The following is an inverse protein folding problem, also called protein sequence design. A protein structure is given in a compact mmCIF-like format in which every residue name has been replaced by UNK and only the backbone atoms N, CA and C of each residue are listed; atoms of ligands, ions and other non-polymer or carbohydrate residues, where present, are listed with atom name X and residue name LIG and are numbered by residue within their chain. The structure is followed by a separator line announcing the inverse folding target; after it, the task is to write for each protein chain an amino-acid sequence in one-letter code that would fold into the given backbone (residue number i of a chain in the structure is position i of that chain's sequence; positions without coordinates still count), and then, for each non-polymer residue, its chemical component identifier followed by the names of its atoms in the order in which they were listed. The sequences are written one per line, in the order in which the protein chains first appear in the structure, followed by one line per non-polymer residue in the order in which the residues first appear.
data_IF_130497856493
#
_entry.id   IF_130497856493
#
_cell.length_a   1.000
_cell.length_b   1.000
_cell.length_c   1.000
_cell.angle_alpha   90.00
_cell.angle_beta   90.00
_cell.angle_gamma   90.00
#
_symmetry.space_group_name_H-M   'P 1'
#
loop_
_entity.id
_entity.type
_entity.pdbx_description
1 polymer ?
#
# COMPACT_ATOMS: atom_id res chain seq x y z
N UNK A 1 9.09 -19.44 26.39
CA UNK A 1 10.38 -19.69 25.66
C UNK A 1 9.81 -19.14 24.18
N UNK A 2 8.57 -20.16 24.16
CA UNK A 2 7.58 -19.94 22.76
C UNK A 2 7.11 -18.50 22.23
N UNK A 3 6.93 -17.82 22.76
CA UNK A 3 6.20 -16.45 22.97
C UNK A 3 7.48 -15.60 22.78
N UNK A 4 8.17 -15.46 22.65
CA UNK A 4 9.81 -14.69 22.48
C UNK A 4 10.07 -14.53 21.47
N UNK A 5 10.12 -15.44 21.29
CA UNK A 5 10.36 -16.42 19.21
C UNK A 5 9.30 -15.59 18.50
N UNK A 6 8.22 -15.90 19.02
CA UNK A 6 7.13 -15.49 18.09
C UNK A 6 6.88 -13.93 17.71
N UNK A 7 7.00 -13.22 19.21
CA UNK A 7 6.88 -12.20 18.64
C UNK A 7 8.42 -11.06 18.20
N UNK A 8 9.65 -11.89 18.20
CA UNK A 8 10.51 -11.33 17.27
C UNK A 8 10.51 -11.64 15.82
N UNK A 9 10.02 -13.17 15.86
CA UNK A 9 9.47 -13.08 14.07
C UNK A 9 8.69 -12.38 13.36
N UNK A 10 7.55 -11.66 14.07
CA UNK A 10 6.43 -10.82 13.65
C UNK A 10 7.07 -9.51 13.54
N UNK A 11 8.39 -9.00 14.60
CA UNK A 11 8.86 -7.54 14.34
C UNK A 11 9.78 -7.31 12.98
N UNK A 12 10.05 -8.38 12.84
CA UNK A 12 11.29 -8.64 11.47
C UNK A 12 10.49 -8.77 9.95
N UNK A 13 9.48 -9.48 10.21
CA UNK A 13 8.44 -9.67 9.22
C UNK A 13 7.71 -7.84 8.49
N UNK A 14 7.13 -7.45 10.10
CA UNK A 14 6.89 -5.69 9.73
C UNK A 14 7.45 -4.84 9.35
N UNK A 15 9.35 -5.12 9.55
CA UNK A 15 10.14 -4.50 9.36
C UNK A 15 10.62 -4.44 8.01
N UNK A 16 10.39 -5.77 6.94
CA UNK A 16 10.62 -6.32 6.18
C UNK A 16 9.51 -5.71 5.37
N UNK A 17 8.20 -5.52 5.93
CA UNK A 17 7.25 -5.43 4.77
C UNK A 17 7.04 -3.96 4.37
N UNK A 18 7.54 -3.14 5.75
CA UNK A 18 7.78 -1.60 5.29
C UNK A 18 8.76 -1.64 4.63
N UNK A 19 10.12 -1.70 4.09
CA UNK A 19 11.10 -1.98 3.43
C UNK A 19 10.56 -2.10 2.24
N UNK A 20 9.59 -3.14 1.95
CA UNK A 20 9.53 -3.70 0.79
C UNK A 20 8.45 -2.28 0.06
N UNK A 21 7.42 -2.12 0.73
CA UNK A 21 6.53 -0.83 0.50
C UNK A 21 7.08 0.61 0.36
N UNK A 22 7.95 0.94 0.87
CA UNK A 22 8.96 2.17 0.86
C UNK A 22 9.65 2.21 -0.61
N UNK A 23 10.37 0.95 -0.94
CA UNK A 23 11.08 0.81 -2.57
C UNK A 23 10.35 0.72 -3.43
N UNK A 24 8.82 0.52 -3.26
CA UNK A 24 7.91 0.61 -4.27
C UNK A 24 6.94 0.85 -4.87
N UNK A 25 6.44 2.54 -3.56
CA UNK A 25 6.58 3.69 -3.73
C UNK A 25 4.65 4.04 -3.89
N UNK A 26 4.17 2.95 -5.16
CA UNK A 26 3.11 3.12 -5.56
C UNK A 26 2.35 2.15 -5.51
N UNK A 27 1.05 2.63 -4.56
CA UNK A 27 0.07 1.67 -4.85
C UNK A 27 -0.80 1.17 -5.49
N UNK A 28 -1.30 -0.12 -6.11
CA UNK A 28 -2.81 -0.35 -6.74
C UNK A 28 -3.64 -0.53 -6.38
N UNK A 29 -4.14 0.76 -5.86
CA UNK A 29 -5.46 0.49 -5.06
C UNK A 29 -7.02 0.04 -5.74
N UNK A 30 -7.49 -1.02 -4.79
CA UNK A 30 -8.41 -1.83 -5.56
C UNK A 30 -9.35 -0.90 -4.33
N UNK A 31 -10.95 -0.48 -4.90
CA UNK A 31 -12.19 -0.35 -4.59
C UNK A 31 -13.28 -1.02 -5.24
N UNK A 32 -14.60 -1.01 -4.93
CA UNK A 32 -15.66 -1.56 -5.07
C UNK A 32 -16.36 -0.69 -5.44
N UNK A 33 -17.09 -0.86 -6.62
CA UNK A 33 -18.26 0.10 -7.18
C UNK A 33 -19.79 -0.42 -6.27
N UNK A 34 -20.37 0.74 -6.36
CA UNK A 34 -22.22 0.26 -6.51
C UNK A 34 -22.56 -0.68 -6.97
N UNK A 35 -21.99 -0.65 -7.95
CA UNK A 35 -22.14 -1.74 -8.76
C UNK A 35 -21.78 -3.06 -8.87
N UNK A 36 -21.30 -3.36 -7.70
CA UNK A 36 -20.17 -4.47 -7.57
C UNK A 36 -18.61 -4.70 -8.30
N UNK A 37 -18.10 -4.32 -9.69
CA UNK A 37 -17.26 -3.93 -9.77
C UNK A 37 -15.90 -3.72 -9.25
N UNK A 38 -14.68 -4.05 -9.52
CA UNK A 38 -13.67 -3.60 -9.31
C UNK A 38 -13.22 -2.76 -9.36
N UNK A 39 -12.54 -2.02 -9.26
CA UNK A 39 -11.76 -0.71 -9.91
C UNK A 39 -10.48 -0.30 -9.39
N UNK A 40 -9.04 -0.37 -10.20
CA UNK A 40 -7.83 -0.36 -9.73
C UNK A 40 -7.25 0.86 -10.10
N UNK A 41 -6.38 1.63 -9.07
CA UNK A 41 -5.69 3.36 -10.18
C UNK A 41 -4.15 3.01 -9.09
N UNK A 42 -3.36 3.27 -9.39
CA UNK A 42 -2.09 4.23 -9.26
C UNK A 42 -2.57 5.31 -7.64
N UNK A 43 -1.65 4.98 -6.72
CA UNK A 43 -1.99 6.25 -5.60
C UNK A 43 -0.19 5.82 -4.83
N UNK A 44 0.18 7.11 -4.64
CA UNK A 44 1.25 7.51 -3.77
C UNK A 44 1.15 7.03 -2.73
N UNK A 45 1.98 6.04 -1.83
CA UNK A 45 1.64 5.78 -1.00
C UNK A 45 2.41 7.11 0.11
N UNK A 46 2.15 7.64 0.82
CA UNK A 46 2.64 8.76 2.16
C UNK A 46 3.72 7.97 2.77
N UNK A 47 4.50 9.27 3.58
CA UNK A 47 5.77 8.29 4.30
C UNK A 47 4.64 8.02 5.65
N UNK A 48 5.39 6.85 6.53
CA UNK A 48 4.57 6.57 7.48
C UNK A 48 4.30 7.09 8.75
N UNK A 49 3.02 7.12 9.05
CA UNK A 49 2.40 8.02 10.01
C UNK A 49 1.89 7.55 10.94
N UNK A 50 1.43 7.88 12.52
CA UNK A 50 0.51 7.15 13.50
C UNK A 50 -0.62 6.95 12.85
N UNK A 51 -0.92 7.84 12.10
CA UNK A 51 -2.61 7.99 11.93
C UNK A 51 -3.59 6.62 11.06
N UNK A 52 -2.12 5.69 10.44
CA UNK A 52 -3.12 5.06 10.05
C UNK A 52 -1.59 3.70 9.42
N UNK A 53 -2.18 2.43 8.79
CA UNK A 53 -1.01 1.71 8.45
C UNK A 53 -0.20 2.35 7.43
N UNK A 54 -1.30 2.37 6.32
CA UNK A 54 -1.34 3.03 4.80
C UNK A 54 -1.73 4.79 4.88
N UNK A 55 -1.47 4.86 4.27
CA UNK A 55 -2.35 6.38 3.54
C UNK A 55 -1.86 7.58 2.53
N UNK A 56 -3.15 7.86 2.34
CA UNK A 56 -2.71 9.01 0.60
C UNK A 56 -3.54 10.07 0.68
N UNK A 57 -2.82 11.25 -0.26
CA UNK A 57 -3.86 11.80 -0.78
C UNK A 57 -4.34 12.28 -1.73
N UNK A 58 -5.90 12.77 -1.52
CA UNK A 58 -6.94 12.66 -3.11
C UNK A 58 -7.74 14.02 -2.65
N UNK A 59 -7.88 14.13 -4.10
CA UNK A 59 -8.77 14.64 -4.60
C UNK A 59 -10.55 14.18 -3.61
N UNK A 60 -11.87 15.12 -2.80
CA UNK A 60 -13.01 14.45 -2.22
C UNK A 60 -13.88 14.49 -3.43
N UNK A 61 -13.40 14.99 -4.60
CA UNK A 61 -14.37 15.12 -5.42
C UNK A 61 -14.49 14.03 -6.73
N UNK A 62 -13.47 12.88 -6.67
CA UNK A 62 -13.01 11.67 -7.26
C UNK A 62 -14.01 11.01 -7.07
N UNK A 63 -14.53 9.78 -8.12
CA UNK A 63 -14.98 8.92 -8.14
C UNK A 63 -15.03 7.98 -7.12
N UNK A 64 -13.97 7.74 -6.62
CA UNK A 64 -13.33 6.53 -5.51
C UNK A 64 -14.03 6.71 -3.89
N UNK A 65 -13.57 8.31 -4.16
CA UNK A 65 -14.68 8.90 -2.41
C UNK A 65 -15.83 7.89 -2.11
N UNK A 66 -16.77 8.41 -3.49
CA UNK A 66 -18.21 7.56 -3.29
C UNK A 66 -18.04 5.97 -3.48
N UNK A 67 -17.07 5.35 -4.32
CA UNK A 67 -16.83 3.90 -4.07
C UNK A 67 -16.49 3.14 -2.33
N UNK A 68 -15.31 4.27 -2.28
CA UNK A 68 -15.28 3.65 -0.48
C UNK A 68 -16.43 4.32 0.48
N UNK A 69 -17.17 5.35 0.55
CA UNK A 69 -18.05 5.59 1.54
C UNK A 69 -19.26 4.25 0.68
N UNK A 70 -19.48 3.82 0.24
CA UNK A 70 -20.54 2.64 -0.56
C UNK A 70 -19.62 1.30 0.18
N UNK A 71 -18.45 0.90 -0.03
CA UNK A 71 -17.80 -0.39 0.32
C UNK A 71 -16.09 0.55 0.71
N UNK A 72 -15.87 0.45 2.37
CA UNK A 72 -14.82 0.53 3.20
C UNK A 72 -13.65 -0.64 2.50
N UNK A 73 -13.56 -1.63 2.25
CA UNK A 73 -12.87 -2.65 1.76
C UNK A 73 -12.11 -2.43 0.67
N UNK A 74 -10.88 -2.57 0.86
CA UNK A 74 -9.48 -2.01 -0.11
C UNK A 74 -8.93 -3.54 -0.11
N UNK A 75 -8.01 -3.10 -0.67
CA UNK A 75 -6.80 -4.07 -1.50
C UNK A 75 -5.84 -2.51 -2.36
N UNK A 76 -4.77 -3.30 -1.22
CA UNK A 76 -3.61 -2.27 -2.42
C UNK A 76 -2.48 -3.61 -2.44
N UNK A 77 -2.18 -3.75 -3.86
CA UNK A 77 -0.93 -3.75 -4.37
C UNK A 77 0.14 -3.68 -4.88
N UNK A 78 1.06 -3.51 -4.57
CA UNK A 78 2.20 -3.28 -4.84
C UNK A 78 3.40 -4.13 -5.69
N UNK A 79 4.26 -4.12 -6.45
CA UNK A 79 4.73 -4.78 -7.07
C UNK A 79 6.18 -4.14 -8.17
N UNK A 80 7.24 -5.05 -7.95
CA UNK A 80 8.32 -4.60 -8.63
C UNK A 80 9.06 -5.31 -9.36
N UNK A 81 8.81 -4.27 -10.83
CA UNK A 81 9.14 -5.31 -11.66
C UNK A 81 10.88 -5.74 -11.71
N UNK A 82 11.43 -5.27 -11.24
CA UNK A 82 13.08 -5.30 -11.39
C UNK A 82 13.00 -6.59 -10.05
N UNK A 83 12.68 -7.16 -8.97
CA UNK A 83 13.51 -7.89 -8.05
C UNK A 83 11.94 -9.39 -7.91
N UNK A 84 10.89 -8.18 -8.84
CA UNK A 84 9.61 -9.30 -8.85
C UNK A 84 9.09 -9.83 -7.47
N UNK A 85 9.25 -8.92 -5.91
CA UNK A 85 8.54 -9.05 -5.15
C UNK A 85 7.59 -8.12 -5.40
N UNK A 86 6.25 -8.87 -4.43
CA UNK A 86 5.10 -8.16 -4.21
C UNK A 86 4.29 -8.22 -2.85
N UNK A 87 3.47 -7.32 -2.86
CA UNK A 87 2.87 -7.13 -1.47
C UNK A 87 1.66 -7.06 -1.59
N UNK A 88 0.21 -7.59 -0.88
CA UNK A 88 -0.86 -6.94 -1.17
C UNK A 88 -1.59 -7.25 0.46
N UNK A 89 -2.04 -5.74 0.20
CA UNK A 89 -3.02 -5.23 2.09
C UNK A 89 -4.06 -5.22 1.57
N UNK A 90 -4.96 -6.15 2.18
CA UNK A 90 -6.19 -6.31 2.35
C UNK A 90 -6.42 -5.28 4.09
N UNK A 91 -7.61 -4.23 3.83
CA UNK A 91 -8.06 -3.77 4.85
C UNK A 91 -9.04 -2.83 4.79
N UNK A 92 -9.48 -2.13 5.52
CA UNK A 92 -10.67 -0.79 5.72
C UNK A 92 -9.42 0.18 5.61
N UNK A 93 -10.60 1.52 4.81
CA UNK A 93 -10.13 2.44 4.45
C UNK A 93 -11.28 3.34 4.89
N UNK A 94 -11.07 4.60 5.48
CA UNK A 94 -11.48 5.88 5.67
C UNK A 94 -10.87 7.35 5.14
N UNK A 95 -11.93 8.02 5.11
CA UNK A 95 -11.81 9.59 4.78
C UNK A 95 -11.40 10.28 5.72
N UNK A 96 -10.97 11.25 5.76
CA UNK A 96 -10.81 12.37 6.38
C UNK A 96 -10.49 13.97 6.10
N UNK A 97 -10.76 14.49 6.73
CA UNK A 97 -11.03 16.07 5.61
C UNK A 97 -10.77 17.11 7.05
N UNK A 98 -9.59 15.99 8.28
CA UNK A 98 -9.16 17.40 9.05
C UNK A 98 -8.00 18.03 8.83
N UNK A 99 -8.64 19.16 8.35
CA UNK A 99 -7.52 20.44 8.77
C UNK A 99 -6.41 20.50 9.04
N UNK A 100 -6.53 20.50 10.64
CA UNK A 100 -4.91 20.63 11.20
C UNK A 100 -4.30 19.72 10.94
N UNK A 101 -4.76 17.88 10.88
CA UNK A 101 -3.54 17.29 10.13
C UNK A 101 -3.32 17.12 8.61
N UNK A 102 -4.25 17.65 7.71
CA UNK A 102 -4.24 18.21 6.48
C UNK A 102 -2.74 18.85 6.21
N UNK A 103 -2.98 20.41 6.98
CA UNK A 103 -1.96 21.27 6.93
C UNK A 103 -0.60 20.78 7.60
N UNK A 104 -0.70 20.12 8.70
CA UNK A 104 0.52 19.50 9.77
C UNK A 104 1.55 18.27 8.66
N UNK A 105 0.62 17.21 7.57
CA UNK A 105 1.33 16.38 6.78
C UNK A 105 1.80 17.32 5.20
N UNK A 106 1.01 18.43 5.07
CA UNK A 106 0.87 18.88 3.51
C UNK A 106 2.74 18.99 3.09
N UNK A 107 2.60 18.49 2.16
CA UNK A 107 4.20 18.45 0.69
C UNK A 107 3.64 19.43 -0.44
N UNK A 108 4.99 20.07 -0.48
CA UNK A 108 4.64 20.78 -1.96
C UNK A 108 4.68 20.34 -3.04
N UNK A 109 5.06 18.86 -3.43
CA UNK A 109 4.52 18.34 -4.30
C UNK A 109 3.35 17.81 -4.47
N UNK A 110 2.08 18.06 -3.50
CA UNK A 110 0.82 17.37 -3.49
C UNK A 110 0.09 18.61 -4.52
N UNK A 111 0.38 19.85 -4.84
CA UNK A 111 -0.61 20.56 -5.65
C UNK A 111 -0.11 20.01 -6.77
N UNK A 112 0.81 19.11 -7.82
CA UNK A 112 0.74 18.45 -8.84
C UNK A 112 -0.09 17.47 -9.53
N UNK A 113 -1.16 17.70 -8.17
CA UNK A 113 -2.15 16.19 -8.19
C UNK A 113 -3.71 17.12 -8.46
N UNK A 114 -3.59 18.95 -8.12
CA UNK A 114 -4.64 19.62 -8.46
C UNK A 114 -4.74 20.97 -9.14
N UNK A 115 -5.20 20.90 -9.97
CA UNK A 115 -5.32 22.13 -10.91
C UNK A 115 -5.93 23.28 -10.05
N UNK A 116 -5.04 24.39 -10.61
CA UNK A 116 -5.29 25.46 -9.81
C UNK A 116 -6.41 26.23 -10.13
N UNK A 117 -7.66 26.28 -9.64
CA UNK A 117 -9.11 26.87 -10.23
C UNK A 117 -9.28 28.03 -9.62
N UNK A 118 -8.10 28.62 -8.53
CA UNK A 118 -8.01 29.94 -8.12
C UNK A 118 -8.73 30.42 -6.66
N UNK A 119 -8.22 31.23 -6.03
CA UNK A 119 -8.79 31.26 -4.49
C UNK A 119 -7.59 30.42 -3.84
N UNK A 120 -8.54 29.63 -2.76
CA UNK A 120 -8.02 28.29 -1.73
C UNK A 120 -7.87 27.08 -2.78
N UNK A 121 -8.44 27.10 -3.80
CA UNK A 121 -8.39 25.41 -4.90
C UNK A 121 -7.33 25.51 -5.67
N UNK A 122 -5.87 25.77 -4.64
CA UNK A 122 -5.13 25.83 -5.69
C UNK A 122 -3.84 24.82 -5.19
N UNK A 123 -4.50 23.50 -4.86
CA UNK A 123 -3.94 22.34 -3.98
C UNK A 123 -2.82 22.93 -2.62
N UNK A 124 -2.73 23.65 -2.28
CA UNK A 124 -2.23 24.39 -0.95
C UNK A 124 -3.39 23.40 0.16
N UNK A 125 -2.49 23.58 1.21
CA UNK A 125 -2.77 23.07 2.23
C UNK A 125 -4.31 23.26 3.06
N UNK A 126 -4.63 24.25 2.01
CA UNK A 126 -6.07 25.68 2.68
C UNK A 126 -7.26 24.50 1.63
N UNK A 127 -6.65 23.72 0.46
CA UNK A 127 -7.76 23.31 -0.49
C UNK A 127 -8.77 22.51 0.24
N UNK A 128 -10.17 23.13 -0.23
CA UNK A 128 -11.11 22.30 0.67
C UNK A 128 -11.32 20.99 -0.20
N UNK A 129 -10.44 20.61 -1.32
CA UNK A 129 -10.52 19.63 -2.21
C UNK A 129 -9.68 18.15 -1.44
N UNK A 130 -8.51 18.97 -0.81
CA UNK A 130 -7.69 17.98 -0.08
C UNK A 130 -8.43 16.57 0.91
N UNK A 131 -8.16 15.42 0.70
CA UNK A 131 -8.65 14.53 1.56
C UNK A 131 -7.40 13.60 1.61
N UNK A 132 -7.64 12.99 2.71
CA UNK A 132 -6.78 11.69 3.12
C UNK A 132 -7.67 10.27 3.17
N UNK A 133 -6.98 9.51 2.60
CA UNK A 133 -7.60 8.01 2.50
C UNK A 133 -6.64 7.31 3.22
N UNK A 134 -6.92 7.15 4.23
CA UNK A 134 -6.53 5.92 5.65
C UNK A 134 -6.77 4.44 6.06
N UNK A 135 -5.91 3.75 5.51
CA UNK A 135 -5.57 2.38 5.33
C UNK A 135 -5.41 1.45 6.65
N UNK A 136 -6.13 1.07 7.41
CA UNK A 136 -5.90 -0.32 8.20
C UNK A 136 -5.81 -1.71 7.75
N UNK A 137 -4.42 -2.02 7.66
CA UNK A 137 -4.48 -3.21 6.93
C UNK A 137 -5.48 -4.07 8.59
N UNK A 138 -5.82 -5.49 7.41
CA UNK A 138 -6.53 -6.44 8.37
C UNK A 138 -5.37 -7.96 8.23
N UNK A 139 -4.89 -8.08 6.37
CA UNK A 139 -4.01 -9.16 6.17
C UNK A 139 -3.66 -8.69 5.15
N UNK A 140 -2.09 -9.01 5.14
CA UNK A 140 -1.04 -8.93 4.67
C UNK A 140 -0.20 -9.86 3.85
N UNK A 141 -0.30 -10.36 2.76
CA UNK A 141 0.43 -11.09 1.80
C UNK A 141 1.84 -10.31 0.83
N UNK A 142 2.66 -10.98 1.17
CA UNK A 142 3.74 -10.31 0.61
C UNK A 142 5.20 -11.38 0.32
N UNK A 143 5.78 -11.44 -0.65
CA UNK A 143 7.05 -12.31 -1.43
C UNK A 143 8.08 -11.06 -1.65
N UNK A 144 8.97 -11.66 -0.53
CA UNK A 144 10.49 -11.10 -0.85
C UNK A 144 11.19 -12.26 -1.77
N UNK A 145 12.09 -11.57 -2.78
CA UNK A 145 13.46 -12.50 -3.59
C UNK A 145 14.08 -12.62 -2.51
N UNK A 146 14.66 -14.23 -2.72
CA UNK A 146 15.64 -14.81 -1.99
C UNK A 146 17.08 -14.97 -2.83
N UNK A 147 17.08 -14.46 -3.94
CA UNK A 147 18.43 -14.12 -4.67
C UNK A 147 18.04 -12.95 -5.66
N UNK A 148 19.56 -12.60 -6.01
CA UNK A 148 19.52 -11.82 -7.53
C UNK A 148 19.15 -12.18 -8.25
N UNK A 149 18.78 -11.66 -9.66
CA UNK A 149 18.30 -11.67 -10.64
C UNK A 149 18.67 -13.06 -11.93
N UNK A 150 20.08 -13.14 -11.66
CA UNK A 150 21.38 -14.16 -12.51
C UNK A 150 20.98 -15.55 -11.41
N UNK A 151 20.70 -15.65 -10.18
CA UNK A 151 20.12 -16.78 -9.42
C UNK A 151 18.69 -17.40 -10.11
N UNK A 152 18.08 -16.20 -9.64
CA UNK A 152 16.70 -16.17 -9.61
C UNK A 152 16.37 -17.26 -11.26
N UNK A 153 17.11 -16.77 -12.18
CA UNK A 153 16.84 -17.34 -13.49
C UNK A 153 17.66 -18.47 -13.60
N UNK A 154 18.78 -18.61 -13.06
CA UNK A 154 19.35 -20.12 -12.58
C UNK A 154 18.03 -21.02 -12.05
N UNK A 155 17.42 -21.00 -11.13
CA UNK A 155 16.73 -21.52 -10.52
C UNK A 155 15.51 -22.09 -11.41
N UNK A 156 15.14 -20.91 -11.87
CA UNK A 156 13.83 -21.44 -13.34
C UNK A 156 14.24 -22.17 -13.87
N UNK A 157 15.53 -22.02 -14.41
CA UNK A 157 16.24 -22.98 -15.66
C UNK A 157 16.28 -24.54 -15.19
N UNK A 158 17.21 -24.86 -13.75
CA UNK A 158 16.81 -25.96 -13.57
C UNK A 158 15.80 -26.63 -12.93
N UNK A 159 14.56 -25.50 -12.65
CA UNK A 159 13.26 -26.21 -12.31
C UNK A 159 12.64 -26.91 -13.83
N UNK A 160 12.85 -26.03 -14.68
CA UNK A 160 11.99 -26.36 -15.83
C UNK A 160 12.86 -28.30 -16.52
N UNK A 161 14.19 -28.01 -15.96
CA UNK A 161 14.86 -29.20 -16.32
C UNK A 161 14.74 -30.41 -15.72
N UNK A 162 14.77 -30.33 -14.16
CA UNK A 162 14.23 -31.06 -13.22
C UNK A 162 12.81 -31.54 -12.31
N UNK A 163 12.28 -30.47 -13.20
CA UNK A 163 10.86 -30.66 -12.52
C UNK A 163 10.47 -30.75 -11.20
N UNK A 164 11.54 -29.85 -10.80
CA UNK A 164 11.53 -29.18 -9.08
C UNK A 164 11.07 -27.88 -9.30
N UNK A 165 9.64 -27.49 -8.14
CA UNK A 165 9.77 -25.74 -7.70
C UNK A 165 11.26 -25.18 -7.65
N UNK A 166 11.33 -23.70 -8.70
CA UNK A 166 12.08 -22.90 -8.30
C UNK A 166 12.28 -22.32 -6.82
N UNK A 167 13.10 -21.80 -6.40
CA UNK A 167 13.22 -21.67 -4.67
C UNK A 167 13.96 -19.67 -5.39
N UNK A 168 12.66 -18.91 -5.71
CA UNK A 168 12.59 -18.08 -6.32
C UNK A 168 12.54 -16.95 -4.86
N UNK A 169 11.42 -17.04 -3.76
CA UNK A 169 11.26 -16.29 -2.92
C UNK A 169 10.65 -17.23 -2.17
N UNK A 170 10.49 -16.59 -1.06
CA UNK A 170 9.39 -16.44 0.00
C UNK A 170 8.26 -15.85 0.53
N UNK A 171 7.30 -16.64 0.50
CA UNK A 171 5.89 -15.75 0.60
C UNK A 171 5.78 -15.78 1.95
N UNK A 172 5.04 -14.94 2.35
CA UNK A 172 4.53 -14.42 4.14
C UNK A 172 3.51 -13.72 4.05
N UNK A 173 2.56 -14.15 5.16
CA UNK A 173 1.79 -13.82 5.61
C UNK A 173 1.07 -13.05 6.84
N UNK A 174 0.44 -11.94 7.14
CA UNK A 174 -0.15 -11.38 8.56
C UNK A 174 -1.32 -11.07 8.75
N UNK A 175 -1.52 -11.71 9.96
CA UNK A 175 -3.50 -10.92 10.05
C UNK A 175 -3.04 -9.73 10.83
N UNK A 176 -4.43 -9.27 11.04
CA UNK A 176 -4.41 -8.17 12.07
C UNK A 176 -3.79 -8.14 13.41
N UNK A 177 -3.94 -8.94 14.03
CA UNK A 177 -3.65 -9.57 15.36
C UNK A 177 -1.64 -9.20 15.49
N UNK A 178 -1.43 -9.36 14.75
CA UNK A 178 0.27 -9.59 14.23
C UNK A 178 0.92 -7.85 13.66
N UNK A 179 0.20 -7.18 13.05
CA UNK A 179 0.18 -6.09 12.66
C UNK A 179 -0.22 -4.51 13.49
N UNK A 180 -0.18 -5.10 14.95
CA UNK A 180 -0.03 -4.09 15.99
C UNK A 180 0.58 -4.10 16.98
#
# INVERSE_FOLDING_TARGET
VKATSKTADTASKLHELHELIADMEIALLTTRRPDGLLVTRPMATQQQQPIADLWFVTNIETFKIDELRHDPNVNLGYYNPKTREWVSVSGRASISQDRAKIRELHQPDWRAWFEDEGGERDGGPDDPRLALILVHAQVVHYMKAKHSRPRALFEYVKGVVTGSDPDIGREEHLEAGELR
#
